data_IF_424673619119
#
_entry.id   IF_424673619119
#
_cell.length_a   1.000
_cell.length_b   1.000
_cell.length_c   1.000
_cell.angle_alpha   90.00
_cell.angle_beta   90.00
_cell.angle_gamma   90.00
#
_symmetry.space_group_name_H-M   'P 1'
#
loop_
_entity.id
_entity.type
_entity.pdbx_description
1 polymer ?
#
# COMPACT_ATOMS: atom_id res chain seq x y z
N UNK A 1 -16.50 -32.96 7.61
CA UNK A 1 -15.51 -32.21 8.78
C UNK A 1 -14.22 -31.32 8.51
N UNK A 2 -13.59 -32.63 8.39
CA UNK A 2 -11.69 -31.92 8.41
C UNK A 2 -11.78 -31.08 7.13
N UNK A 3 -11.98 -31.87 6.39
CA UNK A 3 -11.93 -31.34 4.32
C UNK A 3 -12.90 -29.74 4.41
N UNK A 4 -14.28 -29.46 5.07
CA UNK A 4 -14.56 -28.43 4.82
C UNK A 4 -14.05 -26.91 5.88
N UNK A 5 -13.14 -27.75 6.74
CA UNK A 5 -12.26 -26.50 7.59
C UNK A 5 -10.95 -25.88 6.67
N UNK A 6 -10.38 -27.21 6.29
CA UNK A 6 -9.10 -26.89 5.61
C UNK A 6 -9.05 -25.90 3.92
N UNK A 7 -10.28 -26.27 3.61
CA UNK A 7 -11.05 -25.54 2.31
C UNK A 7 -11.36 -23.97 2.62
N UNK A 8 -12.40 -23.99 3.69
CA UNK A 8 -12.27 -22.73 4.37
C UNK A 8 -11.43 -21.57 4.67
N UNK A 9 -10.28 -22.20 5.51
CA UNK A 9 -9.33 -21.31 5.97
C UNK A 9 -8.49 -21.28 4.40
N UNK A 10 -8.62 -21.77 3.56
CA UNK A 10 -8.05 -21.89 1.78
C UNK A 10 -8.30 -20.13 1.62
N UNK A 11 -9.75 -20.70 1.68
CA UNK A 11 -10.43 -19.60 0.84
C UNK A 11 -10.24 -18.11 1.79
N UNK A 12 -10.27 -17.96 3.17
CA UNK A 12 -9.82 -16.95 4.11
C UNK A 12 -8.29 -16.57 3.89
N UNK A 13 -7.23 -17.47 3.19
CA UNK A 13 -5.96 -16.59 3.18
C UNK A 13 -6.10 -15.79 1.48
N UNK A 14 -6.95 -16.38 0.93
CA UNK A 14 -6.67 -15.89 -0.31
C UNK A 14 -7.60 -14.52 -0.25
N UNK A 15 -8.73 -14.33 0.11
CA UNK A 15 -9.64 -13.22 0.68
C UNK A 15 -8.82 -11.99 1.06
N UNK A 16 -8.05 -12.18 2.09
CA UNK A 16 -7.23 -11.36 2.91
C UNK A 16 -5.84 -11.00 1.98
N UNK A 17 -5.59 -12.20 1.27
CA UNK A 17 -3.93 -11.50 0.24
C UNK A 17 -4.86 -10.86 -1.00
N UNK A 18 -5.87 -11.04 -1.73
CA UNK A 18 -6.52 -10.26 -2.65
C UNK A 18 -6.75 -8.92 -1.93
N UNK A 19 -7.41 -8.67 -0.58
CA UNK A 19 -8.02 -7.42 -0.23
C UNK A 19 -6.65 -6.47 0.19
N UNK A 20 -6.01 -7.35 0.69
CA UNK A 20 -4.50 -5.96 0.78
C UNK A 20 -3.45 -5.73 -0.12
N UNK A 21 -3.72 -6.71 -1.45
CA UNK A 21 -3.36 -6.36 -3.11
C UNK A 21 -3.71 -4.84 -3.06
N UNK A 22 -5.39 -5.28 -3.59
CA UNK A 22 -5.87 -3.78 -3.71
C UNK A 22 -5.86 -2.80 -3.28
N UNK A 23 -5.49 -2.52 -1.97
CA UNK A 23 -5.11 -1.43 -1.25
C UNK A 23 -3.98 -1.14 -1.67
N UNK A 24 -2.44 -1.87 -1.80
CA UNK A 24 -1.27 -1.57 -2.02
C UNK A 24 -1.41 -1.18 -3.61
N UNK A 25 -2.39 -1.06 -4.47
CA UNK A 25 -2.48 -0.71 -5.61
C UNK A 25 -2.94 0.39 -5.85
N UNK A 26 -3.58 1.18 -4.99
CA UNK A 26 -3.97 2.63 -5.35
C UNK A 26 -2.84 3.70 -4.73
N UNK A 27 -2.78 4.36 -5.54
CA UNK A 27 -1.70 5.75 -5.94
C UNK A 27 -1.21 6.19 -4.79
N UNK A 28 0.11 6.10 -4.37
CA UNK A 28 0.89 6.65 -3.12
C UNK A 28 -0.07 8.55 -2.88
N UNK A 29 -0.39 7.95 -1.35
CA UNK A 29 -0.67 8.66 -1.07
C UNK A 29 -0.65 8.87 0.53
N UNK A 30 -0.34 10.20 0.97
CA UNK A 30 0.08 10.56 2.87
C UNK A 30 -0.73 11.95 2.99
N UNK A 31 -0.65 11.80 4.38
CA UNK A 31 -0.96 11.32 5.28
C UNK A 31 -1.82 10.03 5.13
N UNK A 32 -1.96 8.51 5.46
CA UNK A 32 -2.59 7.66 5.46
C UNK A 32 -2.77 6.81 7.08
N UNK A 33 -3.53 7.27 7.74
CA UNK A 33 -4.07 5.90 9.37
C UNK A 33 -3.13 7.77 10.35
N UNK A 34 -2.92 6.82 11.40
CA UNK A 34 -2.20 7.46 11.78
C UNK A 34 -0.81 8.21 12.01
N UNK A 35 -0.89 9.39 12.19
CA UNK A 35 0.54 10.10 12.10
C UNK A 35 0.89 11.50 13.77
N UNK A 36 1.84 11.15 14.19
CA UNK A 36 2.15 12.25 15.38
C UNK A 36 2.74 13.50 14.64
N UNK A 37 2.70 13.79 13.81
CA UNK A 37 3.23 15.01 13.07
C UNK A 37 2.16 16.26 13.38
N UNK A 38 2.34 17.01 14.12
CA UNK A 38 1.13 17.96 13.94
C UNK A 38 0.84 18.73 12.48
N UNK A 39 2.28 18.82 11.97
CA UNK A 39 2.30 19.74 10.19
C UNK A 39 2.89 18.33 9.28
N UNK A 40 1.62 17.58 8.90
CA UNK A 40 2.23 16.20 7.82
C UNK A 40 2.36 16.72 6.77
N UNK A 41 3.29 16.42 5.76
CA UNK A 41 3.50 16.58 4.39
C UNK A 41 2.02 16.03 3.80
N UNK A 42 1.37 16.35 2.99
CA UNK A 42 0.42 16.07 1.76
C UNK A 42 0.91 15.66 0.66
N UNK A 43 1.42 14.52 0.46
CA UNK A 43 1.95 13.80 -0.42
C UNK A 43 0.88 13.08 -1.68
N UNK A 44 0.92 13.30 -2.69
CA UNK A 44 0.18 12.42 -3.43
C UNK A 44 1.12 12.31 -4.99
N UNK A 45 0.69 11.12 -5.83
CA UNK A 45 0.88 10.68 -7.06
C UNK A 45 0.55 11.54 -8.50
N UNK A 46 0.89 12.38 -9.18
CA UNK A 46 0.62 12.61 -10.32
C UNK A 46 1.48 12.63 -11.59
N UNK A 47 1.19 11.49 -12.30
CA UNK A 47 1.90 11.05 -13.59
C UNK A 47 1.72 11.82 -14.48
N UNK A 48 0.44 12.93 -14.82
CA UNK A 48 0.09 13.67 -15.85
C UNK A 48 0.38 15.18 -15.63
N UNK A 49 1.42 15.10 -14.31
CA UNK A 49 2.08 16.40 -14.46
C UNK A 49 3.08 17.13 -15.81
N UNK A 50 2.03 17.58 -16.65
CA UNK A 50 3.03 18.33 -17.59
C UNK A 50 4.30 19.21 -16.73
N UNK A 51 5.49 18.76 -16.70
CA UNK A 51 6.06 19.38 -15.62
C UNK A 51 6.68 20.54 -15.76
N UNK A 52 5.94 21.52 -17.26
CA UNK A 52 6.23 23.10 -17.35
C UNK A 52 5.73 23.99 -16.73
N UNK A 53 4.27 24.13 -15.72
CA UNK A 53 4.12 25.25 -14.83
C UNK A 53 3.79 24.72 -13.48
N UNK A 54 4.12 25.58 -12.81
CA UNK A 54 3.86 25.45 -11.49
C UNK A 54 2.22 25.36 -10.82
N UNK A 55 1.57 24.69 -10.69
CA UNK A 55 0.05 24.68 -10.46
C UNK A 55 -0.51 25.04 -9.00
N UNK A 56 -1.62 25.58 -9.02
CA UNK A 56 -1.89 26.18 -7.28
C UNK A 56 -3.03 24.50 -6.97
N UNK A 57 -3.22 24.68 -6.34
CA UNK A 57 -4.26 23.96 -5.52
C UNK A 57 -4.93 24.34 -3.96
N UNK A 58 -5.96 24.12 -3.94
CA UNK A 58 -6.56 24.10 -3.04
C UNK A 58 -6.58 22.99 -2.10
N UNK A 59 -6.74 22.88 -0.31
CA UNK A 59 -6.48 21.90 0.47
C UNK A 59 -7.70 22.80 1.54
N UNK A 60 -8.69 21.67 1.19
CA UNK A 60 -9.87 21.61 2.61
C UNK A 60 -9.41 20.58 3.42
N UNK A 61 -8.95 21.12 4.60
CA UNK A 61 -9.14 20.23 6.04
C UNK A 61 -10.14 20.38 6.98
N UNK A 62 -10.99 19.07 7.14
CA UNK A 62 -12.24 19.38 8.06
C UNK A 62 -11.88 18.28 9.02
N UNK A 63 -12.01 19.10 10.49
CA UNK A 63 -12.37 18.16 11.36
C UNK A 63 -13.53 17.14 11.54
N UNK A 64 -13.06 16.12 12.69
CA UNK A 64 -14.83 15.16 12.89
C UNK A 64 -15.86 16.34 13.32
N UNK A 65 -15.86 17.43 14.06
CA UNK A 65 -16.64 18.28 14.55
C UNK A 65 -17.28 18.85 13.11
N UNK A 66 -16.44 18.81 11.69
CA UNK A 66 -16.84 19.33 10.35
C UNK A 66 -16.54 20.76 10.48
N UNK A 67 -15.84 21.16 11.42
CA UNK A 67 -14.99 22.60 10.98
C UNK A 67 -13.52 22.25 10.19
N UNK A 68 -14.10 23.24 9.45
CA UNK A 68 -13.29 23.27 7.88
C UNK A 68 -12.52 24.40 7.62
N UNK A 69 -10.87 24.46 7.31
CA UNK A 69 -9.78 25.08 6.90
C UNK A 69 -9.68 24.95 5.64
N UNK A 70 -9.37 26.10 4.31
CA UNK A 70 -9.06 26.46 3.19
C UNK A 70 -7.85 26.84 3.15
N UNK A 71 -6.67 26.21 2.27
CA UNK A 71 -5.62 26.57 2.12
C UNK A 71 -5.00 26.81 0.61
N UNK A 72 -5.40 28.28 0.15
CA UNK A 72 -4.21 28.02 -1.30
C UNK A 72 -2.81 28.06 -1.37
N UNK A 73 -1.95 26.46 -1.87
CA UNK A 73 -1.12 26.77 -1.65
C UNK A 73 -0.25 25.71 -2.93
N UNK A 74 0.80 25.95 -3.21
CA UNK A 74 2.00 25.46 -4.50
C UNK A 74 2.63 24.37 -4.13
N UNK A 75 2.47 23.31 -4.89
CA UNK A 75 3.04 22.08 -4.51
C UNK A 75 3.87 22.01 -5.03
N UNK A 76 4.91 21.40 -4.54
CA UNK A 76 6.46 21.17 -5.07
C UNK A 76 6.52 19.65 -5.57
N UNK A 77 7.04 20.06 -6.71
CA UNK A 77 7.30 18.51 -7.32
C UNK A 77 8.93 17.52 -7.31
N UNK A 78 8.36 16.46 -6.66
CA UNK A 78 9.77 15.62 -6.54
C UNK A 78 9.57 14.16 -7.28
N UNK A 79 10.85 14.01 -8.06
CA UNK A 79 10.98 12.85 -8.87
C UNK A 79 10.04 13.03 -10.12
N UNK A 80 9.28 14.26 -10.66
CA UNK A 80 8.72 14.19 -11.47
C UNK A 80 7.23 14.18 -11.10
N UNK A 81 7.13 13.45 -10.52
CA UNK A 81 5.36 12.52 -10.15
C UNK A 81 4.98 12.74 -9.08
N UNK A 82 5.85 12.95 -7.84
CA UNK A 82 5.03 13.79 -6.23
C UNK A 82 5.14 15.05 -5.88
N UNK A 83 3.85 14.69 -5.58
CA UNK A 83 3.41 16.63 -5.67
C UNK A 83 3.04 16.44 -3.84
N UNK A 84 3.65 17.46 -3.32
CA UNK A 84 3.67 17.62 -1.61
C UNK A 84 3.55 18.82 -1.88
N UNK A 85 2.69 19.27 -0.51
CA UNK A 85 2.84 20.03 0.16
C UNK A 85 2.31 20.62 1.54
N UNK A 86 2.36 21.63 2.70
CA UNK A 86 2.26 21.19 3.86
C UNK A 86 1.27 22.14 4.39
N UNK A 87 0.72 21.80 5.49
CA UNK A 87 -0.77 22.79 5.96
C UNK A 87 0.71 24.21 6.33
N UNK A 88 -0.12 25.22 6.22
CA UNK A 88 0.46 26.21 7.22
C UNK A 88 0.62 26.76 8.62
N UNK A 89 -0.35 25.76 8.88
CA UNK A 89 -0.92 25.75 10.54
C UNK A 89 -0.89 24.52 10.97
N UNK A 90 -0.56 24.39 12.82
CA UNK A 90 -0.45 22.84 13.05
C UNK A 90 -1.61 22.86 13.47
N UNK A 91 -1.72 21.65 13.68
CA UNK A 91 -3.21 20.72 13.89
C UNK A 91 -3.40 20.29 15.23
N UNK A 92 -4.38 20.45 15.54
CA UNK A 92 -4.97 19.56 16.87
C UNK A 92 -4.76 18.40 16.83
N UNK A 93 -4.60 17.61 18.19
CA UNK A 93 -4.94 15.97 17.53
C UNK A 93 -6.41 15.57 17.47
N UNK A 94 -6.38 15.67 16.23
CA UNK A 94 -8.16 14.52 15.96
C UNK A 94 -8.01 13.66 15.04
N UNK A 95 -9.15 13.43 14.23
CA UNK A 95 -9.37 13.02 13.15
C UNK A 95 -9.50 14.19 11.82
N UNK A 96 -9.17 14.03 11.20
CA UNK A 96 -9.24 14.79 9.76
C UNK A 96 -9.51 14.32 8.40
N UNK A 97 -10.43 15.20 7.79
CA UNK A 97 -10.94 14.78 6.17
C UNK A 97 -9.64 15.61 5.59
N UNK A 98 -9.17 15.37 4.53
CA UNK A 98 -8.79 16.49 3.55
C UNK A 98 -9.56 16.25 2.10
N UNK A 99 -9.54 17.60 1.42
CA UNK A 99 -9.64 17.66 0.10
C UNK A 99 -8.66 18.31 -1.12
N UNK A 100 -7.77 17.65 -1.86
CA UNK A 100 -7.28 18.58 -2.69
C UNK A 100 -8.22 18.99 -4.06
N UNK A 101 -8.01 20.29 -4.62
CA UNK A 101 -8.24 20.53 -5.79
C UNK A 101 -7.24 21.30 -6.26
N UNK A 102 -7.15 20.81 -7.74
CA UNK A 102 -6.82 21.38 -9.05
C UNK A 102 -7.19 23.05 -9.30
N UNK A 103 -6.81 23.98 -9.18
CA UNK A 103 -7.27 24.93 -9.81
C UNK A 103 -6.22 25.59 -11.15
N UNK A 104 -7.06 25.52 -12.06
CA UNK A 104 -6.75 25.92 -13.22
C UNK A 104 -7.55 27.84 -13.82
N UNK A 105 -6.46 28.46 -13.61
CA UNK A 105 -7.15 30.15 -13.82
C UNK A 105 -8.14 30.58 -12.88
N UNK A 106 -7.77 30.15 -11.77
CA UNK A 106 -8.31 30.06 -10.24
C UNK A 106 -9.95 29.52 -10.40
N UNK A 107 -9.96 28.53 -11.09
CA UNK A 107 -11.20 27.68 -10.81
C UNK A 107 -10.88 26.38 -10.36
N UNK A 108 -11.77 25.34 -10.03
CA UNK A 108 -11.44 23.99 -9.75
C UNK A 108 -11.44 23.64 -10.70
N UNK A 109 -10.42 22.66 -11.13
CA UNK A 109 -10.23 21.21 -12.59
C UNK A 109 -10.49 20.06 -12.10
N UNK A 110 -11.55 19.62 -12.23
CA UNK A 110 -12.11 17.93 -11.86
C UNK A 110 -11.82 17.44 -13.01
N UNK A 111 -11.37 17.90 -14.56
CA UNK A 111 -10.81 16.68 -15.27
C UNK A 111 -9.64 16.29 -15.82
N UNK A 112 -8.88 17.02 -14.74
CA UNK A 112 -7.63 16.07 -15.04
C UNK A 112 -7.18 15.10 -13.91
N UNK A 113 -6.70 13.56 -14.61
CA UNK A 113 -6.68 12.71 -13.88
C UNK A 113 -5.40 12.84 -13.38
N UNK A 114 -4.77 11.35 -12.01
CA UNK A 114 -4.02 11.29 -10.85
C UNK A 114 -3.55 10.68 -11.31
N UNK A 115 -3.05 9.48 -11.92
CA UNK A 115 -2.55 7.75 -11.64
C UNK A 115 -3.97 6.90 -11.48
N UNK A 116 -4.54 7.67 -12.45
CA UNK A 116 -5.77 6.73 -12.54
C UNK A 116 -7.42 7.03 -11.67
N UNK A 117 -7.20 8.21 -10.98
CA UNK A 117 -7.72 9.06 -10.18
C UNK A 117 -8.85 10.13 -10.82
N UNK A 118 -9.37 10.81 -10.24
CA UNK A 118 -9.77 12.47 -10.64
C UNK A 118 -9.77 13.43 -9.47
N UNK A 119 -9.03 14.02 -9.89
CA UNK A 119 -9.21 15.46 -8.78
C UNK A 119 -10.93 15.66 -8.52
N UNK A 120 -11.03 15.81 -6.92
CA UNK A 120 -10.32 16.23 -6.11
C UNK A 120 -9.42 14.65 -5.51
N UNK A 121 -8.26 15.22 -4.76
CA UNK A 121 -7.73 14.07 -4.21
C UNK A 121 -8.22 14.30 -2.39
N UNK A 122 -8.54 13.12 -2.21
CA UNK A 122 -9.78 12.61 -0.59
C UNK A 122 -8.89 11.94 0.13
N UNK A 123 -8.58 12.11 1.22
CA UNK A 123 -8.04 11.28 2.05
C UNK A 123 -8.41 11.60 3.50
N UNK A 124 -8.71 10.52 4.76
CA UNK A 124 -8.75 10.68 6.05
C UNK A 124 -7.68 9.90 7.15
N UNK A 125 -7.30 11.03 7.68
CA UNK A 125 -6.13 10.95 8.70
C UNK A 125 -6.23 11.36 10.11
N UNK A 126 -5.61 10.95 10.93
CA UNK A 126 -5.65 11.14 12.38
C UNK A 126 -4.38 11.48 13.03
N UNK A 127 -4.51 12.80 13.43
CA UNK A 127 -3.38 13.33 14.57
C UNK A 127 -3.20 12.48 15.69
N UNK A 128 -1.98 11.88 16.28
CA UNK A 128 -1.94 11.46 17.63
C UNK A 128 -0.48 11.68 18.28
N UNK A 129 -0.29 12.40 18.48
CA UNK A 129 1.06 13.27 19.01
C UNK A 129 1.74 11.70 20.35
N UNK A 130 0.47 11.24 20.88
CA UNK A 130 1.20 10.36 22.02
C UNK A 130 1.31 9.15 21.46
N UNK A 131 1.31 8.93 20.14
CA UNK A 131 2.28 7.90 19.52
C UNK A 131 3.42 8.58 18.37
N UNK A 132 4.43 8.57 18.91
CA UNK A 132 5.49 9.34 18.18
C UNK A 132 5.79 7.96 16.83
N UNK A 133 5.66 8.42 16.05
CA UNK A 133 6.32 7.44 14.23
C UNK A 133 7.95 8.12 13.89
N UNK A 134 8.48 7.38 13.85
CA UNK A 134 9.98 7.93 13.51
C UNK A 134 9.70 8.72 11.68
N UNK A 135 8.72 7.59 10.56
CA UNK A 135 8.64 8.26 9.97
C UNK A 135 7.97 9.56 9.69
N UNK A 136 7.19 10.28 10.73
CA UNK A 136 6.40 11.41 10.85
C UNK A 136 7.48 12.39 10.85
N UNK A 137 9.18 12.08 10.98
CA UNK A 137 10.15 12.97 11.73
C UNK A 137 11.04 13.26 10.73
N UNK A 138 10.89 12.74 9.02
CA UNK A 138 11.40 12.26 8.47
C UNK A 138 11.18 13.86 7.43
N UNK A 139 12.08 14.20 6.35
CA UNK A 139 12.04 15.22 5.58
C UNK A 139 11.04 14.89 4.43
N UNK A 140 10.84 15.56 3.49
CA UNK A 140 10.29 15.59 2.22
C UNK A 140 10.09 14.19 1.43
N UNK A 141 11.87 14.39 1.06
CA UNK A 141 12.20 13.65 0.25
C UNK A 141 12.61 12.01 0.68
N UNK A 142 13.00 12.45 1.93
CA UNK A 142 13.43 11.14 2.55
C UNK A 142 12.07 10.15 2.86
N UNK A 143 11.07 10.73 3.54
CA UNK A 143 9.47 10.20 3.28
C UNK A 143 8.77 9.56 2.30
N UNK A 144 9.48 10.59 0.84
CA UNK A 144 8.64 10.22 -0.13
C UNK A 144 9.38 8.58 -0.79
N UNK A 145 10.99 8.80 -0.34
CA UNK A 145 11.91 7.67 -0.44
C UNK A 145 10.93 6.49 0.25
N UNK A 146 10.59 6.35 1.67
CA UNK A 146 10.30 5.52 2.32
C UNK A 146 9.25 4.90 2.15
N UNK A 147 8.24 5.75 1.57
CA UNK A 147 6.95 5.65 1.67
C UNK A 147 7.02 4.57 0.11
N UNK A 148 7.81 4.98 -0.84
CA UNK A 148 7.39 4.64 -1.98
C UNK A 148 8.54 3.05 -1.85
N UNK A 149 9.53 3.39 -1.56
CA UNK A 149 9.84 1.92 -1.69
C UNK A 149 9.25 0.94 -0.40
N UNK A 150 9.05 0.70 0.76
CA UNK A 150 7.82 0.23 1.45
C UNK A 150 7.20 -0.31 0.51
N UNK A 151 6.24 0.29 0.09
CA UNK A 151 5.22 0.13 -0.96
C UNK A 151 5.62 -1.00 -1.88
N UNK A 152 6.70 -0.52 -2.70
CA UNK A 152 7.68 -1.35 -3.63
C UNK A 152 7.99 -2.74 -3.31
N UNK A 153 8.65 -3.02 -1.83
CA UNK A 153 8.71 -3.68 -1.55
C UNK A 153 7.40 -5.03 -1.17
N UNK A 154 6.74 -4.35 -0.89
CA UNK A 154 5.17 -4.84 -0.32
C UNK A 154 4.65 -5.08 -1.53
N UNK A 155 4.81 -4.58 -2.39
CA UNK A 155 3.82 -5.07 -3.96
C UNK A 155 4.88 -6.67 -4.10
N UNK A 156 6.36 -5.99 -4.46
CA UNK A 156 7.03 -6.94 -4.94
C UNK A 156 7.14 -8.40 -4.56
N UNK A 157 7.80 -8.04 -3.33
CA UNK A 157 8.33 -9.28 -2.11
C UNK A 157 7.35 -9.71 -1.13
N UNK A 158 6.75 -8.50 -0.67
CA UNK A 158 5.66 -9.32 0.67
C UNK A 158 4.17 -10.07 0.23
N UNK A 159 3.68 -9.28 -1.24
CA UNK A 159 2.77 -10.30 -1.69
C UNK A 159 3.01 -11.55 -2.65
N UNK A 160 3.70 -11.36 -3.44
CA UNK A 160 4.60 -12.91 -3.84
C UNK A 160 4.86 -13.84 -2.95
N UNK A 161 5.69 -13.58 -1.77
CA UNK A 161 5.62 -14.62 -0.57
C UNK A 161 5.00 -14.98 -0.48
N UNK A 162 3.35 -14.10 0.02
CA UNK A 162 2.12 -14.67 0.26
C UNK A 162 0.96 -15.83 -0.69
N UNK A 163 1.28 -15.23 -1.71
CA UNK A 163 0.89 -16.25 -3.11
C UNK A 163 1.29 -16.97 -3.28
N UNK A 164 2.91 -17.18 -3.01
CA UNK A 164 3.98 -18.51 -3.46
C UNK A 164 3.49 -19.59 -2.48
N UNK A 165 3.91 -18.79 -0.74
CA UNK A 165 3.60 -19.51 0.24
C UNK A 165 2.20 -20.66 0.35
N UNK A 166 1.07 -19.48 -0.13
CA UNK A 166 -0.25 -20.29 -0.07
C UNK A 166 -0.35 -21.14 -1.17
N UNK A 167 -0.17 -21.17 -2.38
CA UNK A 167 -0.29 -22.04 -3.30
C UNK A 167 0.42 -22.72 -3.11
N UNK A 168 1.72 -22.91 -3.08
CA UNK A 168 2.52 -23.73 -2.65
C UNK A 168 1.86 -25.02 -1.55
N UNK A 169 1.71 -24.49 -0.24
CA UNK A 169 1.06 -25.08 0.81
C UNK A 169 -0.58 -26.11 -0.01
N UNK A 170 -1.15 -25.16 -1.03
CA UNK A 170 -2.77 -25.75 -1.23
C UNK A 170 -2.00 -27.17 -2.39
N UNK A 171 -1.27 -26.66 -3.10
CA UNK A 171 -1.30 -27.75 -4.58
C UNK A 171 0.33 -29.13 -3.38
N UNK A 172 0.64 -28.87 -2.34
CA UNK A 172 1.04 -29.66 -1.45
C UNK A 172 0.14 -30.42 -0.96
N UNK A 173 -0.57 -30.31 -0.24
CA UNK A 173 -2.13 -30.52 0.29
C UNK A 173 -2.74 -31.36 -0.19
N UNK A 174 -3.10 -31.06 -1.80
CA UNK A 174 -3.83 -31.52 -2.45
C UNK A 174 -3.20 -32.56 -3.17
N UNK A 175 -1.70 -32.62 -3.41
CA UNK A 175 -1.10 -33.66 -3.32
C UNK A 175 -0.97 -34.99 -2.52
N UNK A 176 -0.43 -35.12 -1.08
CA UNK A 176 -0.87 -35.82 -0.48
C UNK A 176 -2.23 -36.34 0.08
N UNK A 177 -3.48 -35.68 -0.75
CA UNK A 177 -4.99 -35.92 -0.56
C UNK A 177 -4.79 -36.45 -1.60
N UNK A 178 -4.75 -36.30 -2.98
CA UNK A 178 -5.01 -37.78 -3.67
C UNK A 178 -3.98 -38.80 -3.65
N UNK A 179 -3.27 -38.89 -3.09
CA UNK A 179 -1.91 -39.86 -2.58
C UNK A 179 -2.76 -40.83 -1.84
N UNK A 180 -3.15 -40.10 -0.60
CA UNK A 180 -3.66 -41.46 0.50
C UNK A 180 -5.20 -41.78 0.22
N UNK A 181 -6.22 -40.64 -0.63
CA UNK A 181 -7.69 -40.59 -1.15
C UNK A 181 -7.83 -41.33 -1.55
N UNK A 182 -7.43 -41.20 -3.00
CA UNK A 182 -7.85 -41.79 -4.44
C UNK A 182 -7.70 -42.94 -4.28
N UNK A 183 -7.46 -43.86 -4.76
CA UNK A 183 -7.07 -45.49 -5.63
C UNK A 183 -7.47 -45.54 -7.44
N UNK A 184 -6.66 -44.78 -7.89
CA UNK A 184 -6.57 -44.87 -9.26
C UNK A 184 -5.35 -45.20 -9.59
N UNK A 185 -4.26 -46.06 -8.93
CA UNK A 185 -3.12 -46.80 -9.14
C UNK A 185 -2.25 -45.17 -9.53
N UNK A 186 -1.96 -45.50 -11.16
CA UNK A 186 -0.40 -44.58 -12.15
C UNK A 186 -1.19 -43.38 -11.76
N UNK A 187 -2.29 -43.15 -12.16
CA UNK A 187 -2.82 -41.86 -12.23
C UNK A 187 -3.30 -40.71 -10.96
N UNK A 188 -3.31 -41.44 -9.70
CA UNK A 188 -3.29 -41.32 -8.93
C UNK A 188 -2.05 -40.54 -8.75
N UNK A 189 -0.64 -41.12 -8.79
CA UNK A 189 0.49 -41.16 -8.65
C UNK A 189 0.98 -40.36 -9.45
N UNK A 190 1.07 -39.98 -10.47
CA UNK A 190 1.25 -39.01 -11.20
C UNK A 190 0.59 -37.64 -10.85
N UNK A 191 -0.40 -37.35 -10.53
CA UNK A 191 -1.10 -36.32 -9.81
C UNK A 191 -0.80 -35.92 -8.70
N UNK A 192 -0.53 -36.84 -7.66
CA UNK A 192 0.52 -36.56 -6.54
C UNK A 192 1.71 -36.39 -6.43
N UNK A 193 2.51 -36.56 -7.52
CA UNK A 193 3.58 -36.24 -7.46
C UNK A 193 3.71 -34.66 -8.32
N UNK A 194 3.44 -34.41 -9.44
CA UNK A 194 3.13 -33.00 -9.98
C UNK A 194 2.52 -31.84 -8.34
N UNK A 195 1.67 -32.46 -8.11
CA UNK A 195 1.29 -31.61 -6.78
C UNK A 195 1.69 -31.22 -5.97
N UNK A 196 2.82 -32.17 -5.31
CA UNK A 196 3.65 -32.45 -4.71
C UNK A 196 5.13 -31.60 -4.89
N UNK A 197 5.29 -31.68 -6.08
CA UNK A 197 6.60 -31.03 -6.72
C UNK A 197 6.09 -29.65 -6.71
N UNK A 198 4.88 -28.87 -7.33
CA UNK A 198 4.38 -27.71 -7.41
C UNK A 198 4.55 -27.17 -6.16
N UNK A 199 3.77 -27.58 -5.00
CA UNK A 199 4.20 -26.96 -3.93
C UNK A 199 5.44 -26.99 -3.30
N UNK A 200 6.14 -27.85 -3.50
CA UNK A 200 7.52 -27.49 -2.83
C UNK A 200 8.11 -26.38 -3.35
N UNK A 201 8.31 -25.98 -4.79
CA UNK A 201 8.47 -25.30 -5.48
C UNK A 201 7.83 -24.09 -5.42
N UNK A 202 6.73 -24.15 -4.96
CA UNK A 202 5.75 -22.40 -4.82
C UNK A 202 6.43 -22.23 -3.09
N UNK A 203 6.75 -23.53 -2.45
CA UNK A 203 7.09 -22.64 -0.69
C UNK A 203 8.30 -22.18 -1.11
N UNK A 204 9.05 -22.68 -1.72
CA UNK A 204 11.02 -22.64 -1.56
C UNK A 204 10.52 -21.14 -2.24
N UNK A 205 9.84 -20.48 -3.66
CA UNK A 205 9.39 -19.14 -4.25
C UNK A 205 9.10 -18.42 -3.30
N UNK A 206 7.79 -18.66 -2.17
CA UNK A 206 7.53 -18.09 -1.20
C UNK A 206 8.57 -17.60 0.05
N UNK A 207 9.36 -18.78 0.25
CA UNK A 207 10.60 -18.39 1.55
C UNK A 207 11.94 -17.23 0.74
N UNK A 208 12.09 -17.61 -0.64
CA UNK A 208 13.36 -16.79 -1.88
C UNK A 208 12.34 -15.28 -1.10
N UNK A 209 11.32 -15.33 -1.82
CA UNK A 209 10.30 -13.59 -1.92
C UNK A 209 10.43 -13.26 -0.24
N UNK A 210 10.11 -13.90 0.93
CA UNK A 210 10.09 -13.34 2.10
C UNK A 210 11.36 -12.88 2.99
N UNK A 211 12.47 -13.43 2.35
CA UNK A 211 13.79 -13.70 2.57
C UNK A 211 13.94 -11.54 1.91
N UNK A 212 13.76 -11.84 0.75
CA UNK A 212 13.97 -10.37 0.11
C UNK A 212 13.22 -8.82 0.29
N UNK A 213 12.14 -9.55 0.99
CA UNK A 213 10.95 -8.86 1.56
C UNK A 213 11.59 -8.28 2.70
N UNK A 214 12.08 -8.89 4.13
CA UNK A 214 12.93 -8.59 4.92
C UNK A 214 14.15 -7.83 4.81
N UNK A 215 15.14 -8.29 3.92
CA UNK A 215 16.15 -7.48 3.66
C UNK A 215 16.26 -6.17 3.11
N UNK A 216 14.96 -5.87 1.91
CA UNK A 216 14.84 -4.50 1.56
C UNK A 216 14.32 -3.82 2.55
N UNK A 217 13.08 -4.44 3.53
CA UNK A 217 12.80 -3.52 4.72
C UNK A 217 13.57 -3.01 5.51
N UNK A 218 14.40 -3.68 5.93
CA UNK A 218 15.59 -3.30 6.73
C UNK A 218 16.47 -2.53 5.76
N UNK A 219 16.96 -1.84 4.62
CA UNK A 219 17.53 -1.29 4.03
C UNK A 219 16.34 -0.08 3.87
N UNK A 220 15.24 0.14 3.71
CA UNK A 220 14.13 1.18 3.74
C UNK A 220 14.25 1.57 5.07
N UNK A 221 14.18 0.95 6.29
CA UNK A 221 13.56 1.46 7.58
C UNK A 221 15.26 2.23 8.07
N UNK A 222 16.41 1.98 7.48
CA UNK A 222 17.93 2.60 8.03
C UNK A 222 17.35 4.07 7.13
N UNK A 223 16.60 4.40 6.62
CA UNK A 223 16.58 6.19 6.62
C UNK A 223 15.89 6.48 7.63
N UNK A 224 15.04 6.05 8.81
CA UNK A 224 14.55 6.58 9.82
C UNK A 224 15.73 6.58 10.65
N UNK A 225 16.79 5.78 10.85
CA UNK A 225 18.09 5.71 11.56
C UNK A 225 18.86 7.05 11.78
N UNK A 226 18.73 8.16 10.45
CA UNK A 226 20.02 9.08 9.92
C UNK A 226 19.10 10.37 10.69
#
# INVERSE_FOLDING_TARGET
>A
MRLIISTLMLLISFTYSFAQINESAQPLQYPEGVVSNTQPYLIWCDIYNTGNKPFVVTVTITNLQGQSNEYTLYPEIIDGMYCVVQIPVALTPDTYTYTIKLLHNNKPENKRYYHHKKYPVEGTFTVDTTKPDPVDSLDKTSLIYYLSQSRQNKLHYGYNALFFSSSGTISLGTGVAVYYLTNFGIVTTIISAVAITSGVIGITAGIYYGVKYYQNKNVIEDVIKK
#
